data_IF_215963991705
#
_entry.id   IF_215963991705
#
_cell.length_a   1.000
_cell.length_b   1.000
_cell.length_c   1.000
_cell.angle_alpha   90.00
_cell.angle_beta   90.00
_cell.angle_gamma   90.00
#
_symmetry.space_group_name_H-M   'P 1'
#
loop_
_entity.id
_entity.type
_entity.pdbx_description
1 polymer ?
#
# COMPACT_ATOMS: atom_id res chain seq x y z
N UNK A 1 22.98 -20.51 -13.46
CA UNK A 1 22.56 -18.61 -13.16
C UNK A 1 21.59 -18.68 -12.85
N UNK A 2 20.73 -19.43 -12.05
CA UNK A 2 19.46 -19.33 -11.94
C UNK A 2 18.50 -17.84 -12.12
N UNK A 3 18.04 -18.18 -13.01
CA UNK A 3 17.34 -16.39 -13.31
C UNK A 3 15.73 -16.91 -12.32
N UNK A 4 15.97 -15.91 -11.15
CA UNK A 4 15.02 -15.41 -10.31
C UNK A 4 13.49 -15.73 -11.26
N UNK A 5 12.51 -16.49 -10.80
CA UNK A 5 11.51 -16.04 -11.29
C UNK A 5 10.76 -14.92 -11.42
N UNK A 6 9.97 -14.61 -13.29
CA UNK A 6 9.98 -13.57 -13.79
C UNK A 6 8.47 -12.68 -12.88
N UNK A 7 8.01 -13.68 -12.10
CA UNK A 7 7.01 -13.16 -11.15
C UNK A 7 6.92 -13.29 -9.78
N UNK A 8 6.52 -12.27 -8.45
CA UNK A 8 6.70 -12.68 -7.40
C UNK A 8 5.90 -13.37 -6.53
N UNK A 9 5.99 -14.53 -5.48
CA UNK A 9 5.85 -15.09 -4.59
C UNK A 9 4.74 -14.65 -3.90
N UNK A 10 5.51 -13.21 -3.63
CA UNK A 10 4.98 -12.47 -2.38
C UNK A 10 5.18 -11.01 -2.59
N UNK A 11 4.51 -9.81 -2.07
CA UNK A 11 4.82 -8.28 -2.15
C UNK A 11 4.84 -7.88 -0.73
N UNK A 12 5.88 -7.19 -0.25
CA UNK A 12 5.46 -6.67 1.03
C UNK A 12 5.64 -4.80 0.36
N UNK A 13 4.69 -4.30 1.20
CA UNK A 13 4.35 -3.10 1.05
C UNK A 13 4.80 -2.53 2.52
N UNK A 14 5.77 -1.17 2.93
CA UNK A 14 6.45 -0.61 4.20
C UNK A 14 5.49 1.05 4.02
N UNK A 15 4.98 1.02 4.53
CA UNK A 15 4.37 2.56 4.56
C UNK A 15 3.76 3.45 5.46
N UNK A 16 3.38 4.62 5.96
CA UNK A 16 3.14 5.31 6.49
C UNK A 16 1.60 5.93 6.56
N UNK A 17 1.61 5.62 5.23
CA UNK A 17 -0.16 6.00 5.23
C UNK A 17 -0.61 6.04 3.45
N UNK A 18 -1.69 6.67 3.10
CA UNK A 18 -2.06 6.28 1.29
C UNK A 18 -0.94 7.23 0.42
N UNK A 19 -1.09 6.39 -0.73
CA UNK A 19 -0.37 7.37 -1.77
C UNK A 19 -0.93 8.70 -2.00
N UNK A 20 0.30 9.93 -2.04
CA UNK A 20 -0.18 11.43 -2.12
C UNK A 20 0.23 11.60 -3.53
N UNK A 21 1.14 10.77 -4.65
CA UNK A 21 1.54 10.76 -6.01
C UNK A 21 1.25 9.82 -6.87
N UNK A 22 0.23 9.86 -7.71
CA UNK A 22 0.28 8.97 -9.04
C UNK A 22 1.58 9.13 -10.11
N UNK A 23 1.01 8.20 -11.15
CA UNK A 23 1.99 8.21 -12.50
C UNK A 23 2.40 9.66 -12.98
N UNK A 24 1.58 10.82 -12.91
CA UNK A 24 1.70 12.06 -13.15
C UNK A 24 2.33 12.99 -11.93
N UNK A 25 2.87 13.38 -11.98
CA UNK A 25 3.73 14.53 -11.05
C UNK A 25 2.12 15.88 -10.54
N UNK A 26 2.21 15.21 -9.04
CA UNK A 26 0.89 16.80 -8.68
C UNK A 26 1.11 17.83 -8.90
N UNK A 27 0.09 18.71 -9.21
CA UNK A 27 0.12 20.16 -9.40
C UNK A 27 0.51 20.93 -8.78
N UNK A 28 0.18 20.49 -7.04
CA UNK A 28 -0.03 21.38 -5.74
C UNK A 28 1.04 20.77 -4.52
N UNK A 29 1.46 21.58 -4.18
CA UNK A 29 1.73 20.53 -3.26
C UNK A 29 1.06 19.87 -1.77
N UNK A 30 -0.26 19.95 -1.91
CA UNK A 30 -1.59 19.21 -0.69
C UNK A 30 -2.11 18.52 -1.83
N UNK A 31 -3.00 17.28 -1.41
CA UNK A 31 -3.59 16.42 -1.70
C UNK A 31 -4.54 16.22 -0.90
N UNK A 32 -5.74 16.13 -1.07
CA UNK A 32 -6.89 15.99 -0.38
C UNK A 32 -7.22 13.88 -0.17
N UNK A 33 -7.80 13.92 0.86
CA UNK A 33 -8.88 12.71 1.51
C UNK A 33 -8.94 11.87 0.56
N UNK A 34 -9.99 11.96 -0.39
CA UNK A 34 -10.33 11.19 -1.48
C UNK A 34 -9.20 11.17 -3.04
N UNK A 35 -8.77 12.00 -2.62
CA UNK A 35 -7.71 12.05 -4.08
C UNK A 35 -6.39 10.56 -3.95
N UNK A 36 -5.94 10.79 -2.45
CA UNK A 36 -5.02 9.80 -1.91
C UNK A 36 -5.74 8.68 -2.54
N UNK A 37 -7.37 8.23 -1.90
CA UNK A 37 -7.52 7.18 -1.85
C UNK A 37 -8.24 6.94 -3.28
N UNK A 38 -8.33 7.39 -4.21
CA UNK A 38 -8.43 7.24 -5.30
C UNK A 38 -6.98 6.33 -6.12
N UNK A 39 -5.78 7.45 -5.70
CA UNK A 39 -4.85 6.96 -6.10
C UNK A 39 -4.36 5.76 -5.60
N UNK A 40 -4.92 5.17 -4.59
CA UNK A 40 -4.49 4.02 -3.93
C UNK A 40 -5.43 2.84 -4.75
N UNK A 41 -6.52 3.01 -5.24
CA UNK A 41 -7.46 2.56 -5.84
C UNK A 41 -7.03 2.08 -7.55
N UNK A 42 -6.21 3.36 -8.01
CA UNK A 42 -5.99 3.26 -8.96
C UNK A 42 -4.29 2.70 -8.85
N UNK A 43 -3.14 2.42 -8.21
CA UNK A 43 -2.37 1.67 -7.71
C UNK A 43 -2.60 0.32 -7.82
N UNK A 44 -3.61 -0.03 -7.32
CA UNK A 44 -3.88 -1.34 -6.51
C UNK A 44 -4.45 -2.53 -7.74
N UNK A 45 -5.18 -1.65 -8.95
CA UNK A 45 -5.46 -2.30 -10.02
C UNK A 45 -4.49 -2.14 -11.18
N UNK A 46 -3.00 -1.89 -10.62
CA UNK A 46 -1.62 -2.72 -11.36
C UNK A 46 -0.94 -3.63 -10.90
N UNK A 47 -1.26 -3.90 -9.47
CA UNK A 47 -0.35 -4.89 -8.97
C UNK A 47 -0.57 -6.71 -9.63
N UNK A 48 0.17 -7.47 -9.37
CA UNK A 48 0.04 -8.67 -10.16
C UNK A 48 -1.48 -9.43 -9.12
N UNK A 49 -2.17 -10.10 -10.05
CA UNK A 49 -3.27 -11.03 -9.70
C UNK A 49 -3.07 -12.31 -9.18
N UNK A 50 -3.38 -12.65 -7.91
CA UNK A 50 -3.00 -13.89 -7.55
C UNK A 50 -1.33 -13.81 -6.80
N UNK A 51 -1.34 -12.70 -6.20
CA UNK A 51 0.03 -12.54 -5.24
C UNK A 51 0.03 -12.30 -4.03
N UNK A 52 -0.11 -12.73 -3.13
CA UNK A 52 -0.13 -12.35 -1.61
C UNK A 52 0.72 -10.83 -1.52
N UNK A 53 -0.27 -10.08 -0.94
CA UNK A 53 -0.03 -8.41 -0.46
C UNK A 53 0.56 -8.27 0.82
N UNK A 54 1.14 -7.99 1.68
CA UNK A 54 1.75 -8.28 3.29
C UNK A 54 2.16 -6.48 3.15
N UNK A 55 1.55 -5.84 4.25
CA UNK A 55 1.35 -4.66 4.46
C UNK A 55 1.88 -4.39 5.87
N UNK A 56 2.76 -3.77 5.94
CA UNK A 56 3.18 -2.94 7.33
C UNK A 56 3.32 -1.36 7.36
N UNK A 57 2.08 -1.03 8.00
CA UNK A 57 1.68 0.37 8.57
C UNK A 57 2.41 0.99 9.22
N UNK A 58 3.28 1.78 9.10
CA UNK A 58 4.04 2.30 10.45
C UNK A 58 3.36 3.86 10.35
N UNK A 59 2.33 4.28 11.13
CA UNK A 59 1.66 5.20 10.62
C UNK A 59 2.73 6.83 11.55
N UNK A 60 2.99 7.53 10.49
CA UNK A 60 3.73 8.80 10.89
C UNK A 60 2.35 10.17 11.01
N UNK A 61 0.90 10.05 10.71
CA UNK A 61 0.32 11.15 10.94
C UNK A 61 -1.14 10.40 9.74
N UNK A 62 -1.94 11.15 11.18
CA UNK A 62 -2.97 11.61 10.72
C UNK A 62 -4.14 10.89 9.19
N UNK A 63 -3.78 9.42 8.68
CA UNK A 63 -4.63 8.71 7.59
C UNK A 63 -5.31 8.02 8.29
N UNK A 64 -6.50 8.32 8.68
CA UNK A 64 -7.28 6.80 9.36
C UNK A 64 -7.89 5.98 8.45
N UNK A 65 -7.93 6.20 7.21
CA UNK A 65 -8.41 5.71 5.88
C UNK A 65 -7.35 4.31 5.89
N UNK A 66 -6.09 5.14 6.18
CA UNK A 66 -5.01 3.75 5.62
C UNK A 66 -4.87 2.83 6.01
N UNK A 67 -5.32 2.53 7.66
CA UNK A 67 -4.84 1.00 8.09
C UNK A 67 -6.69 0.25 7.14
N UNK A 68 -8.29 0.87 6.84
CA UNK A 68 -8.30 0.26 6.36
C UNK A 68 -8.64 -0.25 5.08
N UNK A 69 -7.93 0.45 4.01
CA UNK A 69 -7.32 0.31 2.61
C UNK A 69 -6.53 -0.62 2.38
N UNK A 70 -5.45 -0.94 3.32
CA UNK A 70 -4.23 -1.73 3.55
C UNK A 70 -5.04 -3.02 4.12
N UNK A 71 -5.63 -3.07 5.29
CA UNK A 71 -6.40 -3.95 5.40
C UNK A 71 -6.94 -4.93 4.79
N UNK A 72 -7.95 -3.90 3.40
CA UNK A 72 -8.90 -4.66 2.87
C UNK A 72 -7.92 -5.27 1.60
N UNK A 73 -6.75 -4.89 1.26
CA UNK A 73 -5.65 -4.86 0.39
C UNK A 73 -5.45 -6.35 0.73
N UNK A 74 -4.71 -6.48 1.93
CA UNK A 74 -4.21 -7.82 2.69
C UNK A 74 -5.31 -9.23 2.45
N UNK A 75 -6.46 -8.63 2.81
CA UNK A 75 -7.38 -9.80 2.51
C UNK A 75 -8.10 -10.07 1.48
N UNK A 76 -8.23 -9.14 0.17
CA UNK A 76 -8.52 -9.43 -0.77
C UNK A 76 -7.33 -10.27 -1.95
N UNK A 77 -6.34 -10.26 -1.47
CA UNK A 77 -5.05 -10.59 -1.95
C UNK A 77 -4.62 -12.17 -1.18
N UNK A 78 -5.23 -12.19 -0.19
CA UNK A 78 -4.60 -13.45 0.69
C UNK A 78 -2.81 -13.22 1.53
N UNK A 79 -2.96 -11.84 1.55
CA UNK A 79 -1.48 -11.28 2.43
C UNK A 79 -2.43 -11.02 4.12
N UNK A 80 -1.40 -10.16 4.70
CA UNK A 80 -1.05 -9.61 5.97
C UNK A 80 -0.87 -8.46 6.33
N UNK A 81 -1.41 -8.02 7.28
CA UNK A 81 -1.72 -6.31 7.51
C UNK A 81 -1.53 -6.30 8.78
N UNK A 82 -0.22 -5.90 9.43
CA UNK A 82 0.50 -5.60 11.05
C UNK A 82 0.41 -3.16 11.00
N UNK A 83 -0.02 -3.07 11.77
CA UNK A 83 0.40 -1.63 12.16
C UNK A 83 0.78 -1.38 13.45
N UNK A 84 2.41 -2.03 13.55
CA UNK A 84 3.11 -2.01 14.52
C UNK A 84 2.98 -0.46 15.48
N UNK A 85 3.19 -0.94 16.86
CA UNK A 85 3.11 0.69 17.73
C UNK A 85 4.46 1.18 17.69
N UNK A 86 4.11 2.40 18.35
CA UNK A 86 5.48 3.27 18.16
C UNK A 86 6.68 2.84 18.75
N UNK A 87 6.29 2.21 19.96
CA UNK A 87 7.71 1.67 20.37
C UNK A 87 8.34 0.15 19.97
N UNK A 88 8.11 0.26 18.74
CA UNK A 88 8.30 -1.49 17.98
C UNK A 88 9.55 -1.05 17.39
N UNK A 89 10.63 -1.87 17.40
CA UNK A 89 10.41 -3.00 18.01
C UNK A 89 10.61 -3.42 19.10
#
# INVERSE_FOLDING_TARGET
>A
MDKLPLRPDNIFIITDGLPTQGDKKPKGATISGADREKLFREAVKKLPKGVPINTILAPMEGDPMAAAYYWQLALGTQGSFISPSKDWP
#
